data_IF_744652787429
#
_entry.id   IF_744652787429
#
_cell.length_a   1.000
_cell.length_b   1.000
_cell.length_c   1.000
_cell.angle_alpha   90.00
_cell.angle_beta   90.00
_cell.angle_gamma   90.00
#
_symmetry.space_group_name_H-M   'P 1'
#
loop_
_entity.id
_entity.type
_entity.pdbx_description
1 polymer ?
#
# COMPACT_ATOMS: atom_id res chain seq x y z
N UNK A 1 20.61 15.17 55.66
CA UNK A 1 20.32 15.12 54.17
C UNK A 1 21.08 16.09 53.28
N UNK A 2 21.62 15.20 52.01
CA UNK A 2 20.83 15.16 51.07
C UNK A 2 20.47 13.96 50.28
N UNK A 3 19.12 13.62 49.97
CA UNK A 3 18.81 12.92 49.08
C UNK A 3 19.43 13.34 47.58
N UNK A 4 20.18 11.95 46.90
CA UNK A 4 20.44 12.07 45.51
C UNK A 4 19.31 11.35 44.73
N UNK A 5 19.31 12.51 44.19
CA UNK A 5 18.21 12.78 43.00
C UNK A 5 18.92 12.26 41.61
N UNK A 6 17.78 11.09 41.96
CA UNK A 6 17.86 10.23 40.30
C UNK A 6 17.64 11.01 39.50
N UNK A 7 18.36 10.72 38.31
CA UNK A 7 17.29 11.03 36.91
C UNK A 7 15.85 10.29 36.90
N UNK A 8 15.01 10.76 36.56
CA UNK A 8 13.59 10.70 36.56
C UNK A 8 13.46 10.53 34.69
N UNK A 9 14.02 9.44 34.37
CA UNK A 9 14.23 8.71 32.86
C UNK A 9 14.37 7.36 32.95
N UNK A 10 14.12 6.49 34.07
CA UNK A 10 14.45 5.02 34.29
C UNK A 10 13.40 4.47 32.93
N UNK A 11 13.68 4.34 31.29
CA UNK A 11 12.86 3.93 30.25
C UNK A 11 13.43 2.27 30.87
N UNK A 12 12.59 1.59 31.58
CA UNK A 12 12.94 0.24 32.02
C UNK A 12 13.11 -1.01 30.48
N UNK A 13 14.11 -1.34 30.48
CA UNK A 13 14.70 -1.80 29.28
C UNK A 13 13.64 -3.56 29.14
N UNK A 14 12.67 -3.37 30.30
CA UNK A 14 12.32 -4.92 30.44
C UNK A 14 10.84 -5.29 30.02
N UNK A 15 10.40 -4.11 29.19
CA UNK A 15 8.68 -3.85 28.41
C UNK A 15 8.48 -3.61 27.46
N UNK A 16 9.62 -3.31 26.11
CA UNK A 16 9.52 -3.09 25.02
C UNK A 16 9.58 -4.35 24.10
N UNK A 17 7.94 -5.40 23.85
CA UNK A 17 7.89 -6.32 23.27
C UNK A 17 9.01 -5.87 21.91
N UNK A 18 9.47 -6.48 20.99
CA UNK A 18 10.39 -6.54 19.89
C UNK A 18 9.69 -5.96 18.72
N UNK A 19 9.34 -4.80 18.34
CA UNK A 19 8.58 -4.57 17.26
C UNK A 19 8.98 -5.49 16.26
N UNK A 20 8.36 -6.77 15.41
CA UNK A 20 8.47 -7.49 14.27
C UNK A 20 8.76 -6.61 13.31
N UNK A 21 9.58 -7.06 12.49
CA UNK A 21 10.19 -6.36 10.98
C UNK A 21 10.60 -7.33 10.16
N UNK A 22 10.37 -6.82 9.04
CA UNK A 22 10.46 -7.95 7.78
C UNK A 22 11.29 -7.19 6.63
N UNK A 23 12.02 -7.19 6.60
CA UNK A 23 12.32 -6.86 4.84
C UNK A 23 12.21 -7.75 3.78
N UNK A 24 10.79 -7.08 2.89
CA UNK A 24 10.61 -7.47 1.69
C UNK A 24 11.39 -7.22 0.21
N UNK A 25 11.73 -7.71 -0.59
CA UNK A 25 12.16 -7.55 -1.73
C UNK A 25 10.86 -6.88 -2.88
N UNK A 26 10.85 -5.70 -3.45
CA UNK A 26 10.30 -5.29 -4.27
C UNK A 26 10.82 -4.45 -5.16
N UNK A 27 10.24 -4.03 -6.44
CA UNK A 27 10.68 -3.13 -7.12
C UNK A 27 10.90 -1.47 -6.86
N UNK A 28 11.56 -0.98 -7.64
CA UNK A 28 11.54 0.81 -6.94
C UNK A 28 10.33 1.43 -7.08
N UNK A 29 9.26 1.14 -8.12
CA UNK A 29 8.13 1.38 -8.40
C UNK A 29 8.13 1.24 -7.03
N UNK A 30 7.52 0.21 -6.43
CA UNK A 30 6.74 0.40 -5.42
C UNK A 30 7.21 1.69 -4.24
N UNK A 31 8.13 1.67 -3.93
CA UNK A 31 8.86 3.49 -3.32
C UNK A 31 7.88 4.53 -3.94
N UNK A 32 7.91 4.49 -4.82
CA UNK A 32 6.92 5.68 -5.93
C UNK A 32 5.31 5.53 -5.45
N UNK A 33 5.02 4.66 -5.72
CA UNK A 33 3.60 4.17 -5.30
C UNK A 33 3.19 4.46 -3.63
N UNK A 34 3.96 3.89 -3.49
CA UNK A 34 3.77 4.23 -1.40
C UNK A 34 3.60 5.53 -1.18
N UNK A 35 4.44 6.35 -1.74
CA UNK A 35 4.32 7.83 -1.59
C UNK A 35 3.31 8.47 -1.90
N UNK A 36 2.94 7.89 -3.58
CA UNK A 36 1.58 8.79 -3.42
C UNK A 36 0.49 8.23 -3.30
N UNK A 37 0.57 6.98 -2.53
CA UNK A 37 -0.35 6.64 -1.59
C UNK A 37 -0.32 7.05 -0.29
N UNK A 38 0.29 7.14 0.30
CA UNK A 38 0.46 8.22 1.27
C UNK A 38 -0.28 9.67 1.61
N UNK A 39 0.24 10.45 0.32
CA UNK A 39 0.21 11.45 -0.30
C UNK A 39 -1.95 11.31 -0.36
N UNK A 40 -2.53 10.39 -1.05
CA UNK A 40 -4.02 10.09 -1.23
C UNK A 40 -4.54 9.99 0.30
N UNK A 41 -4.02 9.00 0.97
CA UNK A 41 -4.18 8.93 2.41
C UNK A 41 -4.03 10.44 2.83
N UNK A 42 -2.97 10.90 3.78
CA UNK A 42 -3.28 12.48 3.92
C UNK A 42 -4.16 13.37 3.57
N UNK A 43 -4.80 13.66 2.24
CA UNK A 43 -5.49 14.25 1.43
C UNK A 43 -7.18 13.47 2.04
N UNK A 44 -7.62 12.66 2.58
CA UNK A 44 -8.37 12.15 2.85
C UNK A 44 -8.80 11.92 4.53
N UNK A 45 -7.67 12.17 5.31
CA UNK A 45 -7.93 11.97 6.91
C UNK A 45 -7.46 13.48 7.22
N UNK A 46 -8.34 13.64 8.31
CA UNK A 46 -7.73 14.97 8.91
C UNK A 46 -6.65 14.94 9.89
N UNK A 47 -5.58 13.85 10.04
CA UNK A 47 -4.97 13.46 10.49
C UNK A 47 -3.39 14.44 9.82
N UNK A 48 -2.86 15.17 10.50
CA UNK A 48 -1.60 16.14 10.03
C UNK A 48 -0.18 15.17 10.05
N UNK A 49 -0.16 13.72 10.70
CA UNK A 49 1.11 13.29 10.45
C UNK A 49 1.05 12.58 9.51
N UNK A 50 2.25 12.76 8.65
CA UNK A 50 2.70 11.76 7.54
C UNK A 50 2.37 10.32 7.94
N UNK A 51 1.92 9.46 7.20
CA UNK A 51 1.44 8.26 7.49
C UNK A 51 3.43 7.32 7.06
N UNK A 52 2.96 6.64 8.27
CA UNK A 52 4.46 5.72 7.82
C UNK A 52 3.89 4.67 7.00
N UNK A 53 5.24 4.20 5.76
CA UNK A 53 5.25 3.63 4.95
C UNK A 53 4.41 2.49 4.82
N UNK A 54 4.47 1.66 6.39
CA UNK A 54 3.91 0.36 6.75
C UNK A 54 2.12 0.62 7.03
N UNK A 55 1.85 1.82 7.49
CA UNK A 55 0.60 1.85 7.67
C UNK A 55 0.13 2.30 6.66
N UNK A 56 0.46 2.67 5.41
CA UNK A 56 0.13 3.15 3.95
C UNK A 56 -0.45 1.67 3.11
N UNK A 57 0.49 0.39 3.52
CA UNK A 57 0.70 -1.03 2.94
C UNK A 57 -0.56 -1.30 3.53
N UNK A 58 -1.12 -1.29 4.89
CA UNK A 58 -1.88 -1.67 5.90
C UNK A 58 -3.19 -1.60 5.32
N UNK A 59 -3.54 0.30 5.06
CA UNK A 59 -4.55 0.59 4.42
C UNK A 59 -4.63 0.14 3.12
N UNK A 60 -3.93 0.06 2.41
CA UNK A 60 -3.82 -0.38 0.89
C UNK A 60 -4.25 -1.40 0.96
N UNK A 61 -3.63 -2.86 1.67
CA UNK A 61 -4.13 -4.40 2.01
C UNK A 61 -5.60 -4.03 2.17
N UNK A 62 -5.86 -3.63 3.01
CA UNK A 62 -7.59 -3.71 3.31
C UNK A 62 -8.42 -2.81 2.33
N UNK A 63 -7.65 -1.68 1.37
CA UNK A 63 -8.34 -1.32 0.26
C UNK A 63 -8.84 -2.35 -1.20
N UNK A 64 -7.84 -2.96 -0.93
CA UNK A 64 -7.71 -4.18 -1.96
C UNK A 64 -8.96 -5.27 -1.80
N UNK A 65 -8.47 -5.80 -0.37
CA UNK A 65 -9.36 -7.06 0.01
C UNK A 65 -11.00 -6.67 -0.36
N UNK A 66 -11.46 -5.79 0.53
CA UNK A 66 -12.39 -4.61 0.21
C UNK A 66 -13.09 -4.38 -1.38
N UNK A 67 -12.46 -4.25 -2.29
CA UNK A 67 -12.76 -4.15 -3.56
C UNK A 67 -12.86 -5.28 -4.26
N UNK A 68 -11.46 -6.52 -3.84
CA UNK A 68 -11.99 -7.89 -4.09
C UNK A 68 -13.73 -8.19 -4.13
N UNK A 69 -13.74 -8.11 -2.07
CA UNK A 69 -15.04 -8.41 -1.76
C UNK A 69 -15.99 -7.77 -2.44
N UNK A 70 -16.18 -6.29 -2.65
CA UNK A 70 -17.14 -5.77 -3.33
C UNK A 70 -17.09 -6.16 -5.24
N UNK A 71 -16.12 -6.70 -5.77
CA UNK A 71 -16.03 -7.30 -7.27
C UNK A 71 -17.08 -8.79 -6.75
N UNK A 72 -16.26 -9.83 -6.01
CA UNK A 72 -17.41 -10.81 -5.78
C UNK A 72 -18.70 -10.87 -5.50
N UNK A 73 -19.51 -9.71 -4.97
CA UNK A 73 -20.89 -9.79 -4.27
C UNK A 73 -21.30 -9.07 -5.36
N UNK A 74 -20.79 -8.32 -5.98
CA UNK A 74 -22.01 -8.46 -7.68
C UNK A 74 -21.18 -9.63 -8.56
N UNK A 75 -20.84 -10.66 -8.26
CA UNK A 75 -20.53 -11.65 -9.61
C UNK A 75 -19.70 -11.26 -10.20
N UNK A 76 -18.83 -10.35 -10.36
CA UNK A 76 -17.60 -10.13 -10.84
C UNK A 76 -16.04 -10.58 -10.41
N UNK A 77 -14.95 -10.56 -11.59
CA UNK A 77 -13.82 -10.56 -10.72
C UNK A 77 -12.76 -9.60 -11.01
N UNK A 78 -12.03 -9.38 -10.03
CA UNK A 78 -10.94 -8.61 -10.16
C UNK A 78 -10.13 -8.76 -11.61
N UNK A 79 -9.72 -8.12 -12.65
CA UNK A 79 -8.67 -8.25 -13.71
C UNK A 79 -7.63 -7.68 -12.86
N UNK A 80 -6.90 -8.64 -12.75
CA UNK A 80 -5.51 -8.36 -12.14
C UNK A 80 -4.10 -8.32 -13.02
N UNK A 81 -4.53 -8.85 -14.44
CA UNK A 81 -3.86 -8.15 -15.70
C UNK A 81 -4.49 -6.97 -15.90
N UNK A 82 -4.87 -6.81 -15.86
CA UNK A 82 -5.10 -4.78 -16.73
C UNK A 82 -4.77 -4.31 -15.25
N UNK A 83 -4.79 -4.43 -14.11
CA UNK A 83 -4.48 -3.75 -12.84
C UNK A 83 -2.76 -3.35 -13.14
N UNK A 84 -1.96 -4.70 -13.20
CA UNK A 84 -0.55 -5.07 -13.32
C UNK A 84 0.15 -4.85 -15.06
N UNK A 85 -0.84 -4.85 -15.58
CA UNK A 85 -0.30 -4.94 -17.11
C UNK A 85 0.64 -3.37 -17.55
N UNK A 86 -0.09 -2.53 -17.18
CA UNK A 86 0.19 -1.29 -17.40
C UNK A 86 1.70 -1.11 -17.15
N UNK A 87 2.68 0.06 -17.30
CA UNK A 87 3.96 0.43 -17.23
C UNK A 87 3.54 1.31 -16.07
N UNK A 88 4.42 1.67 -15.56
CA UNK A 88 4.51 2.60 -14.41
C UNK A 88 3.90 4.18 -15.04
N UNK A 89 4.54 3.82 -16.03
CA UNK A 89 4.21 5.91 -16.95
C UNK A 89 2.58 5.87 -17.19
N UNK A 90 2.53 4.85 -17.47
CA UNK A 90 1.19 4.31 -18.00
C UNK A 90 0.06 4.52 -17.20
N UNK A 91 0.36 3.83 -16.26
CA UNK A 91 -0.47 3.77 -14.96
C UNK A 91 -0.85 5.30 -14.48
N UNK A 92 0.27 6.01 -13.95
CA UNK A 92 0.21 7.28 -13.24
C UNK A 92 -0.28 8.34 -14.25
N UNK A 93 -0.40 7.87 -15.23
CA UNK A 93 -1.36 8.65 -16.50
C UNK A 93 -2.68 8.80 -16.35
N UNK A 94 -2.55 7.16 -16.52
CA UNK A 94 -4.31 6.53 -16.14
C UNK A 94 -5.18 7.07 -14.79
N UNK A 95 -4.44 7.15 -13.96
CA UNK A 95 -5.14 7.72 -12.93
C UNK A 95 -4.32 9.36 -12.10
N UNK A 96 -4.15 9.99 -12.99
CA UNK A 96 -3.80 11.45 -12.76
C UNK A 96 -2.53 11.80 -12.06
N UNK A 97 -1.86 10.84 -11.47
CA UNK A 97 -0.51 10.88 -10.62
C UNK A 97 0.43 11.72 -11.27
N UNK A 98 1.76 12.03 -10.76
CA UNK A 98 2.29 12.64 -11.48
C UNK A 98 3.37 11.65 -11.71
N UNK A 99 4.12 12.54 -13.27
CA UNK A 99 4.88 11.14 -13.86
C UNK A 99 6.06 10.55 -12.88
N UNK A 100 6.29 9.36 -12.84
CA UNK A 100 7.18 8.86 -11.66
C UNK A 100 8.64 9.38 -12.11
N UNK A 101 9.33 9.41 -11.41
CA UNK A 101 11.21 9.88 -11.94
C UNK A 101 11.36 9.42 -13.26
N UNK A 102 12.19 9.57 -13.79
CA UNK A 102 12.64 8.93 -15.59
C UNK A 102 13.67 8.06 -14.92
N UNK A 103 14.31 8.09 -13.91
CA UNK A 103 15.60 7.01 -13.17
C UNK A 103 15.02 6.11 -12.25
N UNK A 104 14.08 5.15 -11.93
CA UNK A 104 13.26 4.24 -11.17
C UNK A 104 14.06 3.13 -11.88
N UNK A 105 15.25 2.24 -10.90
CA UNK A 105 16.05 1.34 -11.69
C UNK A 105 15.87 -0.40 -10.99
N UNK A 106 15.75 -0.98 -12.29
CA UNK A 106 14.80 -2.43 -11.76
C UNK A 106 15.70 -2.81 -11.16
N UNK A 107 16.86 -2.76 -10.18
CA UNK A 107 17.48 -3.27 -8.82
C UNK A 107 16.16 -2.92 -8.09
N UNK A 108 16.27 -4.13 -7.16
CA UNK A 108 15.71 -4.93 -6.33
C UNK A 108 15.66 -3.98 -5.26
N UNK A 109 14.56 -2.98 -4.84
CA UNK A 109 14.28 -2.23 -3.64
C UNK A 109 13.76 -2.88 -2.43
N UNK A 110 14.66 -2.65 -1.39
CA UNK A 110 14.26 -3.25 0.39
C UNK A 110 13.56 -2.53 0.72
N UNK A 111 11.72 -3.12 1.09
CA UNK A 111 10.86 -2.26 1.92
C UNK A 111 10.86 -2.91 3.42
N UNK A 112 10.81 -2.30 4.58
CA UNK A 112 10.87 -2.70 5.80
C UNK A 112 9.57 -2.55 6.54
N UNK A 113 9.00 -4.06 6.27
CA UNK A 113 7.79 -3.60 7.05
C UNK A 113 7.83 -3.89 8.30
N UNK A 114 7.13 -3.03 9.36
CA UNK A 114 7.07 -3.10 10.47
C UNK A 114 5.77 -3.32 10.82
N UNK A 115 5.26 -4.62 12.21
CA UNK A 115 4.25 -4.44 12.63
C UNK A 115 3.80 -6.57 12.20
N UNK A 116 3.62 -7.44 13.55
CA UNK A 116 3.32 -8.64 13.37
C UNK A 116 2.20 -8.78 12.14
N UNK A 117 1.10 -7.83 12.34
CA UNK A 117 -0.50 -7.98 11.81
C UNK A 117 -0.31 -8.15 10.51
N UNK A 118 0.36 -6.82 9.76
CA UNK A 118 0.76 -6.26 8.41
C UNK A 118 1.57 -7.63 8.12
N UNK A 119 2.57 -7.61 8.72
CA UNK A 119 3.73 -8.99 8.05
C UNK A 119 2.41 -10.31 7.67
N UNK A 120 1.81 -10.16 8.62
CA UNK A 120 0.97 -11.70 8.70
C UNK A 120 -0.21 -11.80 7.82
N UNK A 121 -0.55 -10.32 7.51
CA UNK A 121 -2.19 -10.06 6.84
C UNK A 121 -1.70 -10.01 5.07
N UNK A 122 -0.14 -9.22 4.78
CA UNK A 122 0.36 -9.48 3.47
C UNK A 122 0.52 -10.80 3.16
N UNK A 123 1.16 -11.58 4.08
CA UNK A 123 1.27 -13.05 3.34
C UNK A 123 0.04 -13.84 3.46
N UNK A 124 -0.75 -13.70 3.75
CA UNK A 124 -2.02 -13.88 3.81
C UNK A 124 -2.55 -13.97 3.09
N UNK A 125 -2.30 -12.71 2.49
CA UNK A 125 -2.96 -12.01 0.79
C UNK A 125 -2.68 -12.53 -0.41
N UNK A 126 -0.77 -12.51 0.02
CA UNK A 126 -0.10 -13.83 -1.06
C UNK A 126 -0.87 -14.68 -1.60
N UNK A 127 -1.09 -15.80 -0.21
CA UNK A 127 -1.72 -17.16 -0.43
C UNK A 127 -2.95 -16.70 -1.10
N UNK A 128 -4.08 -16.46 -0.50
CA UNK A 128 -5.06 -15.98 -1.11
C UNK A 128 -5.57 -15.68 -2.66
N UNK A 129 -4.37 -14.83 -2.92
CA UNK A 129 -3.83 -14.25 -4.48
C UNK A 129 -3.64 -14.98 -5.33
N UNK A 130 -2.79 -16.20 -4.94
CA UNK A 130 -1.99 -17.82 -5.69
C UNK A 130 -3.10 -18.20 -5.57
N UNK A 131 -4.42 -18.47 -4.56
CA UNK A 131 -5.33 -19.58 -5.18
C UNK A 131 -6.19 -18.85 -6.26
N UNK A 132 -6.58 -17.06 -6.08
CA UNK A 132 -7.80 -17.10 -7.37
C UNK A 132 -7.16 -16.86 -8.73
N UNK A 133 -5.33 -16.60 -8.87
CA UNK A 133 -4.45 -16.58 -9.84
C UNK A 133 -4.50 -17.80 -10.80
N UNK A 134 -4.72 -19.25 -9.94
CA UNK A 134 -4.83 -20.12 -10.33
C UNK A 134 -2.87 -21.08 -10.47
N UNK A 135 -2.89 -21.16 -9.29
CA UNK A 135 -2.02 -21.87 -8.66
C UNK A 135 -0.40 -22.68 -8.84
N UNK A 136 0.08 -22.04 -10.23
CA UNK A 136 1.55 -21.91 -10.58
C UNK A 136 2.06 -21.43 -10.32
N UNK A 137 2.17 -20.09 -9.34
CA UNK A 137 3.34 -19.27 -9.05
C UNK A 137 3.24 -18.73 -7.57
N UNK A 138 3.54 -19.24 -6.77
CA UNK A 138 3.63 -18.50 -5.44
C UNK A 138 3.94 -17.14 -5.23
N UNK A 139 2.86 -16.34 -5.37
CA UNK A 139 2.66 -14.70 -5.21
C UNK A 139 3.88 -14.18 -4.30
N UNK A 140 4.91 -13.51 -5.45
CA UNK A 140 5.96 -12.74 -3.97
C UNK A 140 5.32 -11.44 -3.08
N UNK A 141 5.34 -11.45 -2.12
CA UNK A 141 4.68 -10.27 -1.50
C UNK A 141 5.11 -8.73 -1.97
N UNK A 142 5.97 -8.73 -3.14
CA UNK A 142 6.45 -7.47 -3.45
C UNK A 142 5.87 -7.22 -5.00
N UNK A 143 4.74 -8.58 -5.10
CA UNK A 143 3.95 -8.49 -6.26
C UNK A 143 2.22 -7.70 -5.62
N UNK A 144 2.07 -8.95 -4.45
CA UNK A 144 1.02 -8.26 -3.89
C UNK A 144 1.07 -6.53 -3.13
N UNK A 145 1.81 -6.10 -2.67
CA UNK A 145 2.41 -4.85 -2.44
C UNK A 145 2.07 -3.96 -3.30
N UNK A 146 2.51 -4.05 -4.57
CA UNK A 146 2.92 -3.58 -5.83
C UNK A 146 0.87 -3.13 -6.34
N UNK A 147 0.21 -4.97 -6.39
CA UNK A 147 -0.64 -4.93 -6.63
C UNK A 147 -2.09 -3.88 -6.26
N UNK A 148 -1.85 -4.36 -4.45
CA UNK A 148 -2.60 -3.39 -3.67
C UNK A 148 -3.04 -2.27 -3.70
N UNK A 149 -1.15 -1.36 -3.81
CA UNK A 149 -0.95 0.18 -4.21
C UNK A 149 -1.78 0.85 -5.47
N UNK A 150 -1.53 -0.27 -6.22
CA UNK A 150 -2.20 0.09 -7.81
C UNK A 150 -3.96 -0.01 -7.42
N UNK A 151 -4.27 -0.95 -6.82
CA UNK A 151 -5.99 -0.87 -6.88
C UNK A 151 -6.08 0.30 -6.02
N UNK A 152 -5.51 1.01 -4.58
CA UNK A 152 -6.00 2.08 -3.58
C UNK A 152 -5.57 2.75 -4.48
N UNK A 153 -5.05 2.93 -5.74
CA UNK A 153 -4.59 4.30 -6.31
C UNK A 153 -5.57 4.63 -7.49
N UNK A 154 -5.95 3.25 -8.37
CA UNK A 154 -7.09 3.16 -8.90
C UNK A 154 -8.42 4.17 -8.73
N UNK A 155 -8.82 3.59 -7.57
CA UNK A 155 -9.85 4.37 -6.97
C UNK A 155 -9.92 5.79 -6.98
N UNK A 156 -9.40 6.53 -7.18
CA UNK A 156 -8.95 8.29 -7.07
C UNK A 156 -9.36 8.50 -8.45
N UNK A 157 -9.11 7.71 -9.50
CA UNK A 157 -9.51 7.75 -11.07
C UNK A 157 -10.70 7.80 -11.57
N UNK A 158 -11.57 7.34 -10.39
CA UNK A 158 -13.24 7.53 -10.86
C UNK A 158 -14.07 9.28 -9.99
N UNK A 159 -13.17 9.50 -9.41
CA UNK A 159 -13.27 11.01 -9.29
C UNK A 159 -13.13 12.04 -10.10
N UNK A 160 -12.65 11.71 -11.63
CA UNK A 160 -11.82 12.75 -12.29
C UNK A 160 -13.17 12.39 -13.28
N UNK A 161 -14.00 11.90 -13.62
CA UNK A 161 -14.97 12.44 -14.98
C UNK A 161 -16.33 12.64 -14.16
N UNK A 162 -16.52 13.51 -13.44
CA UNK A 162 -18.11 14.05 -13.51
C UNK A 162 -17.57 15.75 -13.68
N UNK A 163 -17.22 15.62 -14.95
CA UNK A 163 -17.33 17.30 -15.38
C UNK A 163 -18.72 17.13 -16.30
N UNK A 164 -19.77 17.95 -15.58
CA UNK A 164 -21.13 18.00 -16.23
C UNK A 164 -21.18 18.29 -17.72
N UNK A 165 -22.04 17.36 -18.08
CA UNK A 165 -23.02 17.34 -18.94
C UNK A 165 -24.07 18.00 -18.98
N UNK A 166 -23.95 19.05 -18.73
CA UNK A 166 -25.40 19.59 -18.13
C UNK A 166 -25.62 20.65 -19.67
N UNK A 167 -26.23 19.74 -20.14
CA UNK A 167 -26.97 20.33 -21.76
C UNK A 167 -27.93 21.22 -20.92
N UNK A 168 -28.19 22.73 -21.12
CA UNK A 168 -29.57 23.61 -20.98
C UNK A 168 -29.27 24.53 -21.84
N UNK A 169 -30.42 24.54 -22.71
CA UNK A 169 -31.14 25.42 -23.95
C UNK A 169 -30.47 26.93 -25.14
#
# INVERSE_FOLDING_TARGET
MPAVNQPKGSVSAGSIKPVTRKAVRCQREVAWLVTQAAGKLVATTDDVNAPTPSFVLAAALSHAREQEQAAQDNGRAIDYEAVMGPGLASFCAAVGLPTAPNALSDAGYMFTLSGANLIRDLYAYCSDLGERMGDAVQVKPGYAIKLALRLFLLDGASAATASDGKTSA
#
